data_IF_431857646197
#
_entry.id   IF_431857646197
#
_cell.length_a   1.000
_cell.length_b   1.000
_cell.length_c   1.000
_cell.angle_alpha   90.00
_cell.angle_beta   90.00
_cell.angle_gamma   90.00
#
_symmetry.space_group_name_H-M   'P 1'
#
loop_
_entity.id
_entity.type
_entity.pdbx_description
1 polymer ?
#
# COMPACT_ATOMS: atom_id res chain seq x y z
N UNK A 1 -7.36 11.51 4.68
CA UNK A 1 -6.31 10.47 5.99
C UNK A 1 -7.24 10.90 7.27
N UNK A 2 -7.92 12.34 7.44
CA UNK A 2 -8.51 12.57 8.65
C UNK A 2 -9.53 13.48 8.39
N UNK A 3 -10.75 12.81 9.29
CA UNK A 3 -12.22 13.62 9.06
C UNK A 3 -12.03 14.61 9.85
N UNK A 4 -12.91 15.90 10.32
CA UNK A 4 -12.73 16.29 11.53
C UNK A 4 -14.11 15.99 12.10
N UNK A 5 -14.01 15.84 13.49
CA UNK A 5 -15.22 15.98 14.78
C UNK A 5 -16.05 16.81 14.49
N UNK A 6 -17.11 16.39 14.91
CA UNK A 6 -18.62 17.00 14.50
C UNK A 6 -18.40 18.38 15.12
N UNK A 7 -17.96 18.62 16.26
CA UNK A 7 -18.01 19.82 16.81
C UNK A 7 -16.58 20.78 16.45
N UNK A 8 -16.26 20.23 15.72
CA UNK A 8 -15.16 21.58 14.77
C UNK A 8 -15.21 21.32 12.97
N UNK A 9 -16.43 20.76 12.74
CA UNK A 9 -16.96 21.11 11.66
C UNK A 9 -17.23 22.06 10.98
N UNK A 10 -18.24 23.03 11.75
CA UNK A 10 -18.64 24.51 11.23
C UNK A 10 -17.33 25.53 10.97
N UNK A 11 -17.71 26.15 9.67
CA UNK A 11 -18.96 26.36 9.17
C UNK A 11 -19.26 25.53 8.09
N UNK A 12 -18.32 24.41 7.75
CA UNK A 12 -18.07 23.75 6.71
C UNK A 12 -18.66 22.26 7.45
N UNK A 13 -19.75 21.42 5.91
CA UNK A 13 -20.69 20.44 5.94
C UNK A 13 -19.35 19.27 6.15
N UNK A 14 -18.78 19.03 6.00
CA UNK A 14 -17.70 17.97 5.61
C UNK A 14 -16.37 17.93 5.20
N UNK A 15 -15.36 18.66 6.35
CA UNK A 15 -13.92 19.22 5.73
C UNK A 15 -13.59 17.46 6.51
N UNK A 16 -12.67 17.60 5.59
CA UNK A 16 -11.25 16.64 5.79
C UNK A 16 -10.00 16.87 5.50
N UNK A 17 -8.83 16.67 6.02
CA UNK A 17 -7.18 16.69 5.85
C UNK A 17 -6.83 15.78 5.30
N UNK A 18 -6.25 15.25 3.63
CA UNK A 18 -5.78 14.56 2.58
C UNK A 18 -4.34 14.98 3.37
N UNK A 19 -3.29 13.75 2.56
CA UNK A 19 -1.91 13.81 2.74
C UNK A 19 -1.53 15.48 2.18
N UNK A 20 -2.13 15.74 1.15
CA UNK A 20 -1.86 16.99 0.24
C UNK A 20 -2.88 18.16 0.29
N UNK A 21 -3.13 18.32 1.62
CA UNK A 21 -3.83 19.83 2.20
C UNK A 21 -5.18 19.35 2.85
N UNK A 22 -5.73 20.66 3.51
CA UNK A 22 -6.95 20.89 3.97
C UNK A 22 -8.14 20.78 2.72
N UNK A 23 -9.72 20.04 3.13
CA UNK A 23 -10.59 20.32 2.05
C UNK A 23 -11.69 20.97 2.52
N UNK A 24 -12.47 21.92 2.74
CA UNK A 24 -13.78 22.21 3.37
C UNK A 24 -14.62 21.13 3.18
N UNK A 25 -14.66 20.94 1.79
CA UNK A 25 -15.34 19.91 1.17
C UNK A 25 -15.21 18.63 0.94
N UNK A 26 -15.26 17.38 1.45
CA UNK A 26 -14.15 16.75 1.18
C UNK A 26 -14.38 15.84 -0.46
N UNK A 27 -15.57 16.13 -0.65
CA UNK A 27 -16.06 15.52 -1.83
C UNK A 27 -15.78 16.14 -3.16
N UNK A 28 -15.41 17.34 -3.05
CA UNK A 28 -14.21 18.01 -3.84
C UNK A 28 -13.19 17.96 -4.58
N UNK A 29 -12.61 18.39 -5.54
CA UNK A 29 -11.37 17.71 -6.20
C UNK A 29 -10.28 19.55 -5.95
N UNK A 30 -10.85 20.18 -5.69
CA UNK A 30 -10.07 21.26 -5.06
C UNK A 30 -9.62 21.27 -3.93
N UNK A 31 -7.88 21.85 -3.37
CA UNK A 31 -8.03 21.79 -2.03
C UNK A 31 -8.09 23.53 -1.41
N UNK A 32 -8.81 23.21 -0.21
CA UNK A 32 -9.20 25.23 0.29
C UNK A 32 -7.62 25.32 0.52
N UNK A 33 -6.85 24.55 1.84
CA UNK A 33 -5.93 24.94 2.16
C UNK A 33 -4.76 24.47 1.93
N UNK A 34 -3.86 24.37 1.56
CA UNK A 34 -2.15 24.02 1.24
C UNK A 34 -1.27 23.44 2.57
N UNK A 35 -1.10 22.42 2.49
CA UNK A 35 -0.04 21.73 3.32
C UNK A 35 0.93 22.74 4.26
N UNK A 36 1.43 23.79 3.44
CA UNK A 36 2.39 25.01 3.63
C UNK A 36 1.70 26.08 4.38
N UNK A 37 0.49 26.11 4.25
CA UNK A 37 -0.23 27.00 5.27
C UNK A 37 -0.75 26.61 6.43
N UNK A 38 -1.75 25.39 6.58
CA UNK A 38 -2.05 24.49 7.14
C UNK A 38 -1.10 24.62 8.48
N UNK A 39 0.18 23.89 8.12
CA UNK A 39 1.04 23.42 9.53
C UNK A 39 2.17 24.44 9.30
N UNK A 40 2.10 25.50 8.70
CA UNK A 40 3.06 27.04 9.28
C UNK A 40 3.42 26.86 10.96
N UNK A 41 2.73 26.99 11.73
CA UNK A 41 3.04 26.78 13.11
C UNK A 41 3.53 25.86 14.01
N UNK A 42 3.18 24.10 12.97
CA UNK A 42 3.71 23.47 13.32
C UNK A 42 5.19 22.69 12.06
N UNK A 43 6.15 23.17 12.16
CA UNK A 43 7.11 22.53 11.09
C UNK A 43 7.53 21.25 10.81
N UNK A 44 7.46 20.42 12.20
CA UNK A 44 7.78 19.26 12.38
C UNK A 44 6.66 18.20 12.00
N UNK A 45 5.43 18.47 12.27
CA UNK A 45 4.32 17.93 11.90
C UNK A 45 4.17 18.14 10.00
N UNK A 46 4.63 19.11 9.83
CA UNK A 46 4.48 19.68 8.44
C UNK A 46 5.94 18.18 7.48
N UNK A 47 6.76 17.96 8.22
CA UNK A 47 7.77 17.45 7.93
C UNK A 47 7.14 15.87 7.83
N UNK A 48 6.37 15.58 8.95
CA UNK A 48 6.04 14.28 9.05
C UNK A 48 5.10 13.91 7.41
N UNK A 49 4.13 14.94 7.15
CA UNK A 49 3.10 14.98 6.00
C UNK A 49 4.09 15.23 4.61
N UNK A 50 5.19 15.78 4.45
CA UNK A 50 6.36 16.03 3.43
C UNK A 50 6.93 14.53 3.19
N UNK A 51 7.50 13.62 4.45
CA UNK A 51 8.09 12.52 4.06
C UNK A 51 6.69 11.20 3.47
N UNK A 52 5.52 11.57 4.30
CA UNK A 52 4.48 10.74 4.06
C UNK A 52 4.12 10.98 2.26
N UNK A 53 3.91 12.34 2.10
CA UNK A 53 3.76 12.52 0.45
C UNK A 53 4.43 12.20 -0.65
N UNK A 54 6.17 11.99 0.05
CA UNK A 54 7.03 11.46 -0.43
C UNK A 54 6.83 10.44 -0.84
N UNK A 55 7.26 9.07 0.74
CA UNK A 55 6.98 7.81 0.23
C UNK A 55 5.69 7.04 -0.31
N UNK A 56 4.41 7.97 -0.43
CA UNK A 56 2.97 7.28 -0.56
C UNK A 56 3.22 8.01 -2.58
N UNK A 57 3.96 8.72 -3.21
CA UNK A 57 4.43 8.92 -4.57
C UNK A 57 5.53 7.62 -4.46
N UNK A 58 6.59 7.29 -3.92
CA UNK A 58 7.49 6.43 -4.49
C UNK A 58 6.76 4.88 -4.41
N UNK A 59 6.00 4.82 -3.45
CA UNK A 59 5.40 3.82 -3.09
C UNK A 59 4.40 3.11 -4.71
N UNK A 60 3.61 4.60 -5.25
CA UNK A 60 3.15 4.15 -6.33
C UNK A 60 3.58 3.67 -7.14
N UNK A 61 4.91 4.01 -7.43
CA UNK A 61 5.78 3.41 -8.65
C UNK A 61 5.93 2.31 -8.33
N UNK A 62 6.46 2.07 -6.92
CA UNK A 62 7.30 0.56 -6.73
C UNK A 62 6.32 -0.03 -7.01
N UNK A 63 4.70 0.09 -6.84
CA UNK A 63 3.74 -1.27 -7.05
C UNK A 63 3.03 -1.29 -8.67
N UNK A 64 3.24 -0.13 -9.37
CA UNK A 64 3.13 -0.05 -10.63
C UNK A 64 4.31 -0.69 -11.59
N UNK A 65 5.47 -1.13 -10.91
CA UNK A 65 6.15 -1.64 -11.96
C UNK A 65 6.50 -2.88 -11.25
N UNK A 66 5.83 -3.45 -10.22
CA UNK A 66 5.80 -4.63 -9.16
C UNK A 66 4.38 -5.30 -9.93
N UNK A 67 3.61 -4.54 -10.66
CA UNK A 67 2.32 -5.10 -11.51
C UNK A 67 3.13 -5.36 -12.89
N UNK A 68 3.34 -4.62 -13.27
CA UNK A 68 3.82 -4.70 -14.67
C UNK A 68 4.96 -5.83 -14.84
N UNK A 69 6.06 -6.24 -14.02
CA UNK A 69 6.53 -7.03 -13.80
C UNK A 69 5.90 -8.53 -13.67
N UNK A 70 4.98 -8.42 -12.50
CA UNK A 70 4.26 -9.34 -12.43
C UNK A 70 3.38 -10.01 -13.66
N UNK A 71 3.19 -9.72 -14.31
CA UNK A 71 2.49 -9.66 -15.54
C UNK A 71 3.41 -10.22 -16.90
N UNK A 72 4.70 -9.83 -16.89
CA UNK A 72 5.83 -10.51 -17.52
C UNK A 72 6.29 -11.56 -16.58
N UNK A 73 6.25 -11.92 -15.75
CA UNK A 73 6.32 -12.58 -15.07
C UNK A 73 5.69 -14.48 -15.80
N UNK A 74 3.96 -14.20 -15.74
CA UNK A 74 3.13 -14.70 -16.14
C UNK A 74 3.46 -15.37 -17.78
N UNK A 75 3.95 -14.74 -18.21
CA UNK A 75 4.35 -14.77 -20.02
C UNK A 75 5.40 -15.37 -20.26
N UNK A 76 6.71 -15.06 -19.85
CA UNK A 76 8.23 -14.97 -21.12
C UNK A 76 9.60 -15.22 -19.58
N UNK A 77 9.49 -15.01 -18.24
CA UNK A 77 10.53 -14.86 -17.30
C UNK A 77 10.13 -15.24 -15.79
N UNK A 78 10.68 -16.40 -15.46
CA UNK A 78 10.14 -16.89 -14.03
C UNK A 78 10.88 -16.06 -12.67
N UNK A 79 12.82 -15.90 -13.78
CA UNK A 79 13.35 -15.28 -12.54
C UNK A 79 13.08 -13.32 -12.19
N UNK A 80 12.08 -13.10 -12.92
CA UNK A 80 12.16 -11.65 -12.61
C UNK A 80 10.97 -11.88 -11.49
N UNK A 81 10.35 -12.98 -10.96
CA UNK A 81 9.68 -12.99 -9.63
C UNK A 81 10.32 -12.51 -8.47
N UNK A 82 11.68 -13.22 -8.52
CA UNK A 82 12.67 -12.28 -7.31
C UNK A 82 12.44 -10.69 -7.08
N UNK A 83 12.71 -9.96 -8.68
CA UNK A 83 12.66 -8.71 -8.97
C UNK A 83 11.17 -7.64 -8.10
N UNK A 84 10.42 -8.78 -8.86
CA UNK A 84 9.26 -8.55 -8.26
C UNK A 84 8.78 -8.33 -6.73
N UNK A 85 9.20 -9.49 -6.20
CA UNK A 85 9.25 -9.90 -4.64
C UNK A 85 9.65 -8.65 -4.06
N UNK A 86 11.40 -7.94 -4.51
CA UNK A 86 12.01 -6.92 -3.79
C UNK A 86 10.92 -5.72 -4.29
N UNK A 87 10.52 -5.78 -5.28
CA UNK A 87 9.55 -4.52 -5.66
C UNK A 87 8.44 -4.32 -4.62
N UNK A 88 7.53 -5.58 -4.12
CA UNK A 88 6.59 -5.38 -3.43
C UNK A 88 6.90 -5.36 -1.63
N UNK A 89 8.36 -6.01 -1.92
CA UNK A 89 8.86 -5.13 -0.33
C UNK A 89 9.10 -4.46 -0.04
N UNK A 90 9.57 -3.51 -0.55
CA UNK A 90 10.12 -2.35 -1.01
C UNK A 90 8.88 -1.21 -1.10
N UNK A 91 7.97 -1.26 -1.72
CA UNK A 91 6.17 -0.77 -1.49
C UNK A 91 6.19 -1.18 -0.22
N UNK A 92 5.58 -2.60 0.22
CA UNK A 92 5.42 -2.88 1.93
C UNK A 92 6.14 -1.71 3.03
N UNK A 93 7.43 -1.44 2.45
CA UNK A 93 8.02 -0.63 3.45
C UNK A 93 7.94 0.87 3.71
N UNK A 94 7.99 1.22 2.32
CA UNK A 94 7.45 2.74 1.63
C UNK A 94 6.19 3.25 2.28
N UNK A 95 5.09 2.31 2.22
CA UNK A 95 3.70 2.84 2.97
C UNK A 95 3.86 2.44 4.19
N UNK A 96 4.60 1.53 4.95
CA UNK A 96 4.33 1.27 6.55
C UNK A 96 4.67 2.32 6.72
N UNK A 97 6.36 3.34 6.44
CA UNK A 97 6.29 4.78 6.77
C UNK A 97 5.27 5.71 6.47
N UNK A 98 4.29 5.39 5.37
CA UNK A 98 3.63 6.51 5.45
C UNK A 98 2.32 6.33 6.59
N UNK A 99 1.98 5.29 6.86
CA UNK A 99 1.31 4.80 8.04
C UNK A 99 1.82 5.44 9.17
N UNK A 100 2.56 5.27 9.64
CA UNK A 100 3.45 5.63 11.09
C UNK A 100 3.46 6.68 10.49
N UNK A 101 4.11 7.69 10.02
CA UNK A 101 4.01 8.89 9.64
C UNK A 101 2.87 9.50 10.76
N UNK A 102 2.03 9.54 9.81
CA UNK A 102 0.62 9.64 9.76
C UNK A 102 -0.41 9.18 11.39
N UNK A 103 0.23 7.74 12.03
CA UNK A 103 -0.25 7.39 13.22
C UNK A 103 0.41 8.40 14.49
N UNK A 104 1.66 8.53 13.89
CA UNK A 104 2.72 9.84 14.81
C UNK A 104 1.88 11.03 14.84
N UNK A 105 1.46 11.46 13.82
CA UNK A 105 1.13 12.80 13.27
C UNK A 105 -0.44 12.98 14.69
N UNK A 106 -0.78 11.36 14.63
CA UNK A 106 -2.13 11.74 15.21
C UNK A 106 -2.06 11.28 16.63
N UNK A 107 -1.22 10.97 17.39
CA UNK A 107 -0.98 10.58 18.81
C UNK A 107 -0.30 11.77 19.52
N UNK A 108 1.08 11.69 18.71
CA UNK A 108 2.20 12.66 19.30
C UNK A 108 2.28 14.25 19.13
N UNK A 109 2.77 14.49 20.96
CA UNK A 109 2.80 15.60 20.81
C UNK A 109 3.80 16.57 20.23
N UNK A 110 4.25 17.87 19.70
CA UNK A 110 5.23 17.94 18.77
C UNK A 110 5.91 19.04 19.36
N UNK A 111 7.22 19.15 19.48
CA UNK A 111 7.55 20.42 20.73
C UNK A 111 7.62 21.87 19.50
N UNK A 112 6.68 22.80 19.98
CA UNK A 112 6.16 23.71 20.12
C UNK A 112 5.02 24.10 19.94
N UNK A 113 3.82 23.42 21.13
CA UNK A 113 2.64 23.28 21.47
C UNK A 113 1.62 22.96 20.24
N UNK A 114 2.31 22.03 19.72
CA UNK A 114 1.13 21.87 18.50
C UNK A 114 0.45 20.86 19.02
N UNK A 115 -1.01 20.99 19.27
CA UNK A 115 -1.87 20.01 20.17
C UNK A 115 -2.12 18.93 19.17
N UNK A 116 -2.26 17.17 19.50
CA UNK A 116 -2.19 16.44 18.67
C UNK A 116 -3.42 16.05 17.78
N UNK A 117 -3.28 15.51 16.54
CA UNK A 117 -4.82 15.43 16.03
C UNK A 117 -5.95 14.70 16.25
N UNK A 118 -5.64 13.72 17.12
CA UNK A 118 -6.81 12.64 17.93
C UNK A 118 -7.48 14.06 18.74
N UNK A 119 -7.31 14.96 19.42
CA UNK A 119 -8.55 16.06 19.55
C UNK A 119 -9.60 16.20 18.79
N UNK A 120 -9.18 16.70 17.43
CA UNK A 120 -9.79 17.41 16.50
C UNK A 120 -10.50 16.36 15.37
N UNK A 121 -10.04 15.35 15.11
CA UNK A 121 -10.45 14.40 13.70
C UNK A 121 -10.01 12.86 14.34
N UNK A 122 -10.80 12.37 13.53
CA UNK A 122 -11.05 11.07 13.29
C UNK A 122 -10.10 10.46 11.90
N UNK A 123 -9.90 9.20 12.27
CA UNK A 123 -9.21 8.65 11.04
C UNK A 123 -10.73 8.59 9.82
N UNK A 124 -9.72 8.86 8.82
CA UNK A 124 -10.89 9.11 7.28
C UNK A 124 -10.82 7.91 6.86
N UNK A 125 -11.90 7.70 5.47
CA UNK A 125 -11.78 6.26 4.42
C UNK A 125 -10.15 6.52 4.26
N UNK A 126 -9.53 7.22 3.62
CA UNK A 126 -8.36 6.92 3.12
C UNK A 126 -7.06 5.90 3.66
N UNK A 127 -7.13 6.58 5.51
CA UNK A 127 -6.30 5.65 6.26
C UNK A 127 -6.68 4.03 6.04
N UNK A 128 -8.20 3.99 6.37
CA UNK A 128 -8.49 2.68 6.14
C UNK A 128 -8.23 2.24 4.82
N UNK A 129 -8.10 2.29 3.43
CA UNK A 129 -7.79 1.99 2.18
C UNK A 129 -6.30 2.31 2.29
N UNK A 130 -5.52 2.65 2.84
CA UNK A 130 -3.98 2.68 3.29
C UNK A 130 -3.74 1.50 3.71
N UNK A 131 -4.81 1.47 4.54
CA UNK A 131 -4.16 0.02 5.50
C UNK A 131 -4.60 -1.20 5.18
N UNK A 132 -5.48 -1.43 4.17
CA UNK A 132 -6.08 -2.61 4.04
C UNK A 132 -5.06 -2.75 2.71
N UNK A 133 -4.79 -1.50 1.84
CA UNK A 133 -3.48 -2.13 0.74
C UNK A 133 -2.52 -2.45 1.00
N UNK A 134 -1.85 -2.08 2.13
CA UNK A 134 -0.84 -2.90 3.23
C UNK A 134 -1.46 -4.28 3.39
N UNK A 135 -1.52 -4.44 4.14
CA UNK A 135 -2.07 -6.24 4.35
C UNK A 135 -2.50 -6.33 3.22
N UNK A 136 -3.11 -6.33 2.07
CA UNK A 136 -3.11 -6.82 0.49
C UNK A 136 -1.79 -7.40 0.30
N UNK A 137 -0.82 -6.13 0.47
CA UNK A 137 0.61 -6.11 -0.08
C UNK A 137 1.44 -7.91 0.77
N UNK A 138 1.02 -7.43 2.05
CA UNK A 138 1.47 -8.61 2.92
C UNK A 138 0.92 -10.38 2.41
N UNK A 139 0.39 -10.32 2.12
CA UNK A 139 -0.58 -10.93 1.66
C UNK A 139 -0.01 -11.82 0.04
N UNK A 140 0.25 -10.92 -1.13
CA UNK A 140 0.57 -10.69 -2.18
C UNK A 140 2.28 -10.68 -1.97
N UNK A 141 3.08 -10.90 -1.31
CA UNK A 141 4.46 -11.12 -0.85
C UNK A 141 4.37 -12.84 -0.14
N UNK A 142 3.49 -12.96 0.66
CA UNK A 142 3.50 -14.57 0.83
C UNK A 142 3.22 -15.10 -0.08
N UNK A 143 2.27 -14.90 -0.88
CA UNK A 143 2.04 -15.75 -2.53
C UNK A 143 2.67 -15.40 -3.26
N UNK A 144 4.13 -14.38 -3.54
CA UNK A 144 5.27 -14.63 -4.31
C UNK A 144 6.62 -15.53 -3.59
N UNK A 145 6.11 -15.71 -2.29
CA UNK A 145 7.18 -16.64 -1.73
C UNK A 145 6.63 -17.98 -1.20
N UNK A 146 5.70 -18.36 -1.43
CA UNK A 146 5.03 -19.45 -1.57
C UNK A 146 5.66 -19.97 -3.14
N UNK A 147 6.30 -21.24 -3.30
CA UNK A 147 6.50 -22.17 -4.29
C UNK A 147 5.28 -22.75 -4.62
N UNK A 148 4.78 -22.25 -6.27
CA UNK A 148 4.08 -22.92 -6.70
C UNK A 148 4.36 -24.04 -6.95
N UNK A 149 4.69 -25.31 -5.83
CA UNK A 149 4.41 -26.68 -6.09
C UNK A 149 3.48 -26.84 -7.03
N UNK A 150 3.37 -26.24 -8.52
CA UNK A 150 2.56 -27.08 -9.42
C UNK A 150 3.50 -28.22 -9.29
N UNK A 151 3.27 -29.35 -8.99
CA UNK A 151 3.22 -31.07 -9.41
C UNK A 151 3.97 -30.64 -10.64
N UNK A 152 5.23 -31.83 -10.85
CA UNK A 152 5.16 -32.74 -12.61
C UNK A 152 4.39 -33.32 -11.82
N UNK A 153 3.19 -33.81 -13.13
CA UNK A 153 2.55 -34.58 -13.38
C UNK A 153 3.84 -35.22 -15.21
N UNK A 154 4.77 -35.52 -14.61
CA UNK A 154 5.82 -35.48 -15.76
C UNK A 154 6.04 -37.09 -16.19
N UNK A 155 5.84 -37.40 -14.75
CA UNK A 155 6.55 -39.46 -14.52
C UNK A 155 5.52 -40.39 -14.43
N UNK A 156 4.69 -40.41 -14.84
CA UNK A 156 3.44 -41.40 -15.35
C UNK A 156 3.88 -41.94 -16.35
N UNK A 157 4.98 -42.29 -17.01
CA UNK A 157 4.87 -42.61 -18.64
C UNK A 157 6.02 -43.03 -18.88
N UNK A 158 5.90 -44.61 -18.28
CA UNK A 158 6.47 -45.96 -18.75
C UNK A 158 5.10 -46.41 -19.01
N UNK A 159 4.32 -46.76 -19.92
CA UNK A 159 3.42 -47.26 -20.70
C UNK A 159 4.65 -48.68 -21.31
N UNK A 160 4.97 -49.95 -20.77
CA UNK A 160 5.29 -51.25 -20.97
C UNK A 160 4.52 -51.82 -21.99
N UNK A 161 4.53 -51.84 -23.58
CA UNK A 161 3.86 -52.04 -24.45
C UNK A 161 4.05 -53.89 -24.06
N UNK A 162 2.94 -54.07 -23.99
CA UNK A 162 2.53 -55.53 -24.48
C UNK A 162 2.23 -56.23 -25.18
N UNK A 163 2.85 -57.43 -26.25
CA UNK A 163 2.17 -57.96 -27.02
C UNK A 163 2.12 -59.12 -26.51
N UNK A 164 0.94 -59.53 -26.62
CA UNK A 164 0.52 -61.44 -26.06
C UNK A 164 0.28 -62.33 -27.74
N UNK A 165 0.23 -63.28 -28.10
CA UNK A 165 0.51 -64.43 -27.48
C UNK A 165 0.84 -64.96 -28.99
N UNK A 166 1.46 -66.79 -29.06
CA UNK A 166 1.21 -67.73 -29.60
C UNK A 166 2.75 -68.42 -30.36
N UNK A 167 2.89 -69.71 -30.00
CA UNK A 167 3.69 -71.06 -31.06
C UNK A 167 5.23 -70.16 -31.77
N UNK A 168 5.82 -71.00 -31.40
CA UNK A 168 5.93 -72.45 -32.22
C UNK A 168 7.06 -73.03 -31.61
N UNK A 169 7.50 -74.34 -31.06
CA UNK A 169 8.77 -75.40 -31.51
C UNK A 169 9.48 -75.25 -30.17
#
# INVERSE_FOLDING_TARGET
>A
MFRLKKLYQYPHPNPCYTLWGAKFDCSSSTYSVKLSMMWSPCPSRRNLFRLAQVFAVISIFLYGAAFILGLIVLRCCPWLRWVCLVLNIAGMVTLCIVWAAMVVTYYKDVPQRCMPLHFFVNYGAGFGLCLVAWCLDIINIGLLLLPLRVRDPGKIGKSVPSPRPGDEK
#
